data_IF_340195849437
#
_entry.id   IF_340195849437
#
_cell.length_a   1.000
_cell.length_b   1.000
_cell.length_c   1.000
_cell.angle_alpha   90.00
_cell.angle_beta   90.00
_cell.angle_gamma   90.00
#
_symmetry.space_group_name_H-M   'P 1'
#
loop_
_entity.id
_entity.type
_entity.pdbx_description
1 polymer ?
#
# COMPACT_ATOMS: atom_id res chain seq x y z
N UNK A 1 -18.96 -20.06 -21.82
CA UNK A 1 -18.66 -20.21 -20.22
C UNK A 1 -17.21 -19.93 -20.20
N UNK A 2 -16.73 -20.88 -20.29
CA UNK A 2 -14.62 -20.80 -20.31
C UNK A 2 -14.50 -19.81 -20.94
N UNK A 3 -14.79 -18.95 -21.73
CA UNK A 3 -14.21 -17.56 -21.88
C UNK A 3 -14.69 -16.61 -20.93
N UNK A 4 -15.87 -16.20 -20.51
CA UNK A 4 -16.81 -15.65 -19.35
C UNK A 4 -15.45 -16.50 -18.01
N UNK A 5 -15.20 -17.15 -17.57
CA UNK A 5 -14.41 -17.43 -16.67
C UNK A 5 -12.84 -16.85 -16.67
N UNK A 6 -12.39 -17.46 -17.92
CA UNK A 6 -10.69 -17.26 -18.26
C UNK A 6 -10.83 -15.42 -18.23
N UNK A 7 -11.28 -14.68 -18.77
CA UNK A 7 -11.59 -13.29 -18.79
C UNK A 7 -11.77 -12.80 -17.05
N UNK A 8 -12.59 -13.41 -15.97
CA UNK A 8 -13.00 -13.12 -14.90
C UNK A 8 -11.55 -13.36 -14.41
N UNK A 9 -11.07 -14.53 -14.38
CA UNK A 9 -9.05 -14.78 -13.96
C UNK A 9 -8.15 -14.22 -14.19
N UNK A 10 -8.37 -13.19 -15.73
CA UNK A 10 -7.40 -12.14 -16.21
C UNK A 10 -7.77 -10.81 -15.48
N UNK A 11 -8.69 -10.53 -15.37
CA UNK A 11 -9.17 -9.57 -14.42
C UNK A 11 -8.86 -9.51 -12.83
N UNK A 12 -8.90 -10.91 -12.12
CA UNK A 12 -7.83 -11.29 -11.17
C UNK A 12 -6.69 -10.89 -10.73
N UNK A 13 -5.87 -11.52 -12.08
CA UNK A 13 -4.59 -11.47 -12.69
C UNK A 13 -4.66 -9.95 -13.19
N UNK A 14 -5.06 -8.73 -12.60
CA UNK A 14 -4.89 -7.42 -13.37
C UNK A 14 -2.96 -6.94 -13.27
N UNK A 15 -2.69 -6.28 -14.16
CA UNK A 15 -1.44 -5.75 -14.54
C UNK A 15 -0.90 -4.93 -12.87
N UNK A 16 -1.75 -4.29 -12.11
CA UNK A 16 -1.87 -3.40 -10.87
C UNK A 16 -1.35 -5.04 -9.70
N UNK A 17 -2.34 -6.07 -10.08
CA UNK A 17 -1.89 -7.15 -9.09
C UNK A 17 -0.63 -7.85 -9.11
N UNK A 18 -0.28 -7.71 -10.25
CA UNK A 18 1.33 -8.30 -10.59
C UNK A 18 2.31 -7.27 -10.16
N UNK A 19 2.56 -6.28 -10.24
CA UNK A 19 3.18 -4.61 -10.35
C UNK A 19 3.30 -4.65 -8.45
N UNK A 20 2.13 -4.74 -8.48
CA UNK A 20 2.25 -4.12 -6.79
C UNK A 20 2.19 -5.52 -5.66
N UNK A 21 1.69 -6.36 -5.90
CA UNK A 21 2.26 -7.55 -4.75
C UNK A 21 2.72 -8.47 -5.28
N UNK A 22 2.49 -9.38 -6.54
CA UNK A 22 3.53 -10.70 -6.90
C UNK A 22 4.52 -10.50 -7.25
N UNK A 23 4.88 -9.05 -7.71
CA UNK A 23 6.43 -8.69 -8.34
C UNK A 23 7.29 -8.49 -6.99
N UNK A 24 6.90 -7.65 -5.78
CA UNK A 24 7.61 -7.88 -4.55
C UNK A 24 7.63 -8.90 -3.30
N UNK A 25 6.52 -9.64 -3.58
CA UNK A 25 6.60 -11.03 -3.14
C UNK A 25 7.59 -12.28 -3.57
N UNK A 26 7.50 -12.32 -4.82
CA UNK A 26 8.94 -12.60 -5.55
C UNK A 26 10.35 -12.65 -5.63
N UNK A 27 10.31 -11.14 -5.65
CA UNK A 27 11.49 -10.53 -5.10
C UNK A 27 12.03 -10.68 -3.68
N UNK A 28 11.20 -11.16 -2.71
CA UNK A 28 11.55 -11.54 -1.27
C UNK A 28 12.10 -13.06 -1.34
N UNK A 29 11.09 -13.95 -1.75
CA UNK A 29 11.70 -15.02 -1.98
C UNK A 29 12.87 -15.22 -2.77
N UNK A 30 12.91 -14.69 -3.81
CA UNK A 30 14.34 -14.94 -4.22
C UNK A 30 15.42 -14.42 -3.62
N UNK A 31 15.24 -13.11 -2.81
CA UNK A 31 16.30 -12.84 -2.06
C UNK A 31 16.37 -13.59 -0.91
N UNK A 32 14.96 -14.09 -0.25
CA UNK A 32 15.43 -15.18 0.85
C UNK A 32 16.48 -16.19 0.28
N UNK A 33 15.90 -16.58 -0.80
CA UNK A 33 16.78 -17.90 -1.59
C UNK A 33 17.98 -17.93 -1.42
N UNK A 34 18.45 -16.56 -1.95
CA UNK A 34 20.05 -15.94 -2.29
C UNK A 34 20.35 -15.55 -1.21
N UNK A 35 19.90 -15.03 0.21
CA UNK A 35 20.41 -14.95 1.60
C UNK A 35 20.78 -16.67 2.12
N UNK A 36 19.94 -17.92 2.20
CA UNK A 36 20.39 -18.84 2.38
C UNK A 36 21.23 -19.42 2.25
N UNK A 37 21.52 -19.53 0.32
CA UNK A 37 22.94 -19.49 -0.47
C UNK A 37 23.71 -19.16 0.19
N UNK A 38 24.29 -17.84 0.56
CA UNK A 38 24.92 -17.09 1.13
C UNK A 38 25.61 -17.56 2.30
N UNK A 39 24.31 -18.00 2.95
CA UNK A 39 24.70 -18.84 4.37
C UNK A 39 25.31 -20.20 4.50
N UNK A 40 24.99 -20.72 3.78
CA UNK A 40 24.82 -22.28 3.59
C UNK A 40 25.85 -22.23 2.72
N UNK A 41 26.35 -21.44 1.61
CA UNK A 41 27.11 -21.88 0.51
C UNK A 41 26.53 -22.16 -0.62
N UNK A 42 26.72 -21.58 -2.12
CA UNK A 42 26.45 -21.86 -2.95
C UNK A 42 26.25 -23.17 -3.91
N UNK A 43 27.40 -23.55 -3.16
CA UNK A 43 28.00 -25.22 -3.34
C UNK A 43 26.77 -26.25 -3.02
N UNK A 44 26.44 -26.41 -1.97
CA UNK A 44 25.77 -26.66 -1.03
C UNK A 44 24.41 -27.00 -1.34
N UNK A 45 23.48 -25.38 -1.50
CA UNK A 45 22.62 -25.72 -2.06
C UNK A 45 22.63 -26.28 -3.83
N UNK A 46 23.80 -26.00 -4.90
CA UNK A 46 23.45 -26.62 -5.90
C UNK A 46 23.31 -28.31 -5.76
N UNK A 47 24.32 -28.67 -4.46
CA UNK A 47 24.29 -30.20 -4.56
C UNK A 47 22.78 -30.74 -4.03
N UNK A 48 22.48 -30.20 -3.33
CA UNK A 48 21.13 -30.40 -2.55
C UNK A 48 19.94 -30.59 -3.97
N UNK A 49 20.16 -29.63 -4.37
CA UNK A 49 19.20 -29.37 -5.68
C UNK A 49 19.01 -30.75 -7.02
N UNK A 50 20.34 -31.31 -6.97
CA UNK A 50 20.81 -32.28 -7.87
C UNK A 50 20.92 -33.12 -7.55
N UNK A 51 20.27 -33.49 -6.11
CA UNK A 51 20.25 -34.53 -5.20
C UNK A 51 18.77 -34.85 -4.96
N UNK A 52 17.77 -33.79 -5.59
CA UNK A 52 16.52 -33.88 -5.18
C UNK A 52 16.29 -34.50 -6.64
N UNK A 53 15.12 -35.55 -7.03
CA UNK A 53 14.82 -36.34 -8.38
C UNK A 53 13.58 -35.05 -8.80
N UNK A 54 13.55 -35.18 -10.18
CA UNK A 54 12.44 -34.70 -10.64
C UNK A 54 11.24 -34.15 -10.71
N UNK A 55 10.38 -34.82 -10.02
CA UNK A 55 9.15 -34.80 -9.52
C UNK A 55 9.18 -33.72 -8.31
N UNK A 56 10.55 -33.72 -7.30
CA UNK A 56 10.75 -33.21 -5.93
C UNK A 56 10.95 -31.84 -6.79
N UNK A 57 11.68 -31.87 -7.66
CA UNK A 57 12.26 -30.42 -8.40
C UNK A 57 10.81 -29.32 -8.79
N UNK A 58 10.10 -30.08 -9.54
CA UNK A 58 8.60 -29.56 -10.05
C UNK A 58 7.88 -29.58 -9.21
N UNK A 59 7.69 -29.97 -7.81
CA UNK A 59 6.96 -29.79 -6.58
C UNK A 59 7.35 -28.75 -6.12
N UNK A 60 8.78 -28.68 -6.08
CA UNK A 60 9.43 -27.18 -5.19
C UNK A 60 9.01 -26.07 -5.97
N UNK A 61 9.41 -25.95 -7.42
CA UNK A 61 8.86 -24.88 -8.23
C UNK A 61 7.11 -24.36 -7.90
N UNK A 62 6.37 -25.59 -8.29
CA UNK A 62 4.91 -25.45 -7.89
C UNK A 62 5.02 -24.40 -6.67
N UNK A 63 5.47 -25.51 -5.20
CA UNK A 63 5.19 -25.19 -4.09
C UNK A 63 5.91 -23.62 -3.79
N UNK A 64 7.00 -22.86 -4.60
CA UNK A 64 7.38 -21.83 -4.59
C UNK A 64 6.32 -21.00 -5.04
N UNK A 65 5.66 -20.95 -6.27
CA UNK A 65 5.17 -20.57 -7.05
C UNK A 65 3.84 -19.90 -6.11
N UNK A 66 3.07 -21.42 -5.53
CA UNK A 66 2.04 -21.28 -4.48
C UNK A 66 2.50 -19.96 -3.63
N UNK A 67 3.11 -20.49 -3.14
CA UNK A 67 3.74 -19.62 -1.48
C UNK A 67 3.53 -18.01 -2.03
N UNK A 68 4.17 -17.28 -3.37
CA UNK A 68 4.88 -16.45 -3.45
C UNK A 68 3.22 -15.64 -4.12
N UNK A 69 2.36 -16.77 -4.42
CA UNK A 69 0.83 -16.20 -4.98
C UNK A 69 -0.10 -16.04 -3.43
N UNK A 70 0.03 -16.57 -2.72
CA UNK A 70 -0.60 -16.89 -1.67
C UNK A 70 -0.18 -15.00 -0.38
N UNK A 71 1.41 -15.28 -0.28
CA UNK A 71 2.02 -13.97 0.46
C UNK A 71 0.95 -12.89 -0.85
N UNK A 72 1.85 -12.94 -1.96
CA UNK A 72 0.66 -11.49 -2.85
C UNK A 72 -0.52 -11.27 -1.90
N UNK A 73 -1.38 -12.25 -2.58
CA UNK A 73 -2.96 -12.20 -1.91
C UNK A 73 -2.96 -11.45 -0.35
N UNK A 74 -2.40 -11.90 0.39
CA UNK A 74 -2.35 -11.24 2.04
C UNK A 74 -1.90 -10.42 2.22
N UNK A 75 -0.93 -9.80 1.22
CA UNK A 75 -0.36 -8.54 0.92
C UNK A 75 -1.19 -7.49 0.48
N UNK A 76 -1.75 -8.11 -0.70
CA UNK A 76 -3.32 -7.36 -0.85
C UNK A 76 -4.81 -7.22 0.15
N UNK A 77 -4.99 -7.63 0.58
CA UNK A 77 -5.54 -8.32 1.74
C UNK A 77 -5.60 -6.92 2.89
N UNK A 78 -3.98 -7.10 3.46
CA UNK A 78 -3.66 -6.40 4.25
C UNK A 78 -3.73 -4.62 3.82
N UNK A 79 -3.70 -4.76 2.40
CA UNK A 79 -3.28 -2.94 1.82
C UNK A 79 -4.20 -2.35 2.86
N UNK A 80 -5.89 -1.86 3.13
CA UNK A 80 -6.56 -1.27 3.92
C UNK A 80 -6.24 -1.06 4.76
N UNK A 81 -5.47 -2.16 5.45
CA UNK A 81 -4.55 -2.16 6.80
C UNK A 81 -3.15 -1.48 7.02
N UNK A 82 -2.77 -1.63 5.75
CA UNK A 82 -1.23 -0.81 5.90
C UNK A 82 -1.81 0.26 5.19
N UNK A 83 -2.23 1.13 4.68
CA UNK A 83 -3.20 2.39 4.45
C UNK A 83 -3.50 3.02 5.73
N UNK A 84 -4.32 2.23 6.59
CA UNK A 84 -4.75 2.62 7.65
C UNK A 84 -3.62 3.30 8.76
N UNK A 85 -2.68 2.60 9.09
CA UNK A 85 -1.39 2.07 9.69
C UNK A 85 -0.51 3.86 9.14
N UNK A 86 -0.56 4.19 7.72
CA UNK A 86 0.34 5.33 7.02
C UNK A 86 -0.63 6.48 7.47
N UNK A 87 -2.57 6.40 7.49
CA UNK A 87 -2.93 7.87 7.73
C UNK A 87 -2.75 7.86 9.53
N UNK A 88 -2.12 7.47 9.71
CA UNK A 88 -2.18 7.44 11.76
C UNK A 88 -3.39 6.76 12.18
N UNK A 89 -4.00 5.58 11.33
CA UNK A 89 -5.08 4.78 12.51
C UNK A 89 -4.22 4.19 12.88
N UNK A 90 -3.74 4.12 14.49
CA UNK A 90 -2.92 3.06 14.91
C UNK A 90 -3.96 2.31 16.00
N UNK A 91 -3.70 1.15 16.19
CA UNK A 91 -4.45 0.32 17.20
C UNK A 91 -4.53 0.76 18.30
N UNK A 92 -5.19 0.88 19.24
CA UNK A 92 -5.90 1.10 20.22
C UNK A 92 -4.57 1.08 21.68
N UNK A 93 -3.25 -0.44 21.35
CA UNK A 93 -2.56 -0.59 21.90
C UNK A 93 -1.04 0.32 21.88
N UNK A 94 -1.24 1.35 20.79
CA UNK A 94 0.17 2.12 19.86
C UNK A 94 -0.87 3.65 20.64
N UNK A 95 -2.00 3.70 21.18
CA UNK A 95 -2.59 5.04 21.29
C UNK A 95 -1.86 6.51 22.14
N UNK A 96 -0.82 5.58 22.82
CA UNK A 96 -0.07 6.80 23.34
C UNK A 96 0.97 7.34 22.70
N UNK A 97 1.32 6.48 21.39
CA UNK A 97 2.54 6.82 20.61
C UNK A 97 1.67 8.00 19.29
N UNK A 98 0.20 7.47 19.56
CA UNK A 98 -0.48 8.15 18.40
C UNK A 98 -0.32 9.58 19.19
N UNK A 99 -1.29 9.74 19.72
CA UNK A 99 -1.27 11.37 20.75
C UNK A 99 -0.17 11.97 20.97
N UNK A 100 1.07 11.07 21.20
CA UNK A 100 2.20 11.86 21.48
C UNK A 100 2.38 12.40 19.27
N UNK A 101 2.44 11.33 18.42
CA UNK A 101 2.45 12.15 17.08
C UNK A 101 1.72 13.02 16.89
N UNK A 102 0.30 12.80 17.36
CA UNK A 102 -0.75 14.30 16.93
C UNK A 102 -0.36 15.52 17.52
N UNK A 103 0.21 15.40 18.89
CA UNK A 103 0.71 16.62 19.58
C UNK A 103 2.00 16.97 18.62
N UNK A 104 3.22 15.86 18.43
CA UNK A 104 4.20 16.37 17.86
C UNK A 104 3.84 17.46 15.99
N UNK A 105 2.78 16.33 15.27
CA UNK A 105 2.01 17.27 14.25
C UNK A 105 1.79 18.56 14.40
N UNK A 106 0.76 19.16 15.85
CA UNK A 106 -0.26 19.89 16.01
C UNK A 106 0.79 20.85 16.03
N UNK A 107 2.18 20.82 16.61
CA UNK A 107 3.44 21.74 16.89
C UNK A 107 3.67 22.08 15.22
N UNK A 108 4.16 21.31 14.88
CA UNK A 108 4.53 21.04 13.58
C UNK A 108 3.63 22.03 12.22
N UNK A 109 2.22 21.65 12.60
CA UNK A 109 1.12 22.63 11.51
C UNK A 109 1.61 24.01 12.35
N UNK A 110 2.06 24.47 13.56
CA UNK A 110 2.00 25.51 14.11
C UNK A 110 2.92 26.52 13.72
N UNK A 111 4.21 25.89 13.61
CA UNK A 111 5.09 26.43 12.46
C UNK A 111 5.14 26.51 11.11
N UNK A 112 4.26 25.54 10.64
CA UNK A 112 4.36 25.52 9.14
C UNK A 112 3.59 26.68 8.84
N UNK A 113 2.46 26.61 9.24
CA UNK A 113 1.72 28.42 9.92
C UNK A 113 2.30 29.70 9.85
N UNK A 114 3.36 29.52 11.16
CA UNK A 114 4.16 30.83 11.33
C UNK A 114 4.83 30.88 9.75
N UNK A 115 5.36 29.96 9.40
CA UNK A 115 6.69 30.53 7.87
C UNK A 115 5.72 30.75 6.80
N UNK A 116 4.47 30.53 6.68
CA UNK A 116 3.56 30.25 5.37
C UNK A 116 2.79 31.57 5.22
N UNK A 117 2.98 32.47 5.54
CA UNK A 117 1.63 33.48 5.73
C UNK A 117 0.24 32.87 6.12
N UNK A 118 -0.10 32.22 7.16
CA UNK A 118 -0.67 31.97 8.17
C UNK A 118 -1.77 30.31 7.52
N UNK A 119 -1.03 30.45 6.56
CA UNK A 119 -1.51 28.96 5.05
C UNK A 119 -1.09 27.58 5.81
N UNK A 120 -1.55 26.43 6.30
CA UNK A 120 -1.31 25.60 6.05
C UNK A 120 -1.48 24.52 5.13
N UNK A 121 -2.16 25.18 4.08
CA UNK A 121 -2.72 24.30 2.80
C UNK A 121 -1.37 24.14 2.40
N UNK A 122 -1.54 23.03 1.20
CA UNK A 122 -2.18 21.25 1.23
C UNK A 122 -1.51 20.79 2.45
N UNK A 123 -0.33 20.74 3.46
CA UNK A 123 -0.15 19.87 3.94
C UNK A 123 -1.12 19.12 5.62
N UNK A 124 -1.96 19.99 6.34
CA UNK A 124 -2.63 19.93 7.07
C UNK A 124 -3.95 20.05 7.03
N UNK A 125 -4.97 19.55 7.57
CA UNK A 125 -6.27 19.78 7.65
C UNK A 125 -6.52 21.20 8.21
N UNK A 126 -7.37 22.15 8.08
CA UNK A 126 -7.38 22.96 8.70
C UNK A 126 -8.21 22.90 10.07
N UNK A 127 -9.34 22.34 10.58
CA UNK A 127 -9.20 22.27 11.90
C UNK A 127 -8.01 21.22 12.39
N UNK A 128 -7.39 21.51 13.77
CA UNK A 128 -6.70 20.97 14.89
C UNK A 128 -7.50 19.81 15.42
N UNK A 129 -8.88 19.63 15.50
CA UNK A 129 -9.29 17.95 16.15
C UNK A 129 -9.25 17.22 14.84
N UNK A 130 -9.04 17.25 13.61
CA UNK A 130 -8.69 16.71 12.56
C UNK A 130 -6.86 16.15 11.83
N UNK A 131 -6.19 16.49 12.74
CA UNK A 131 -4.90 16.39 12.38
C UNK A 131 -4.40 14.98 13.23
N UNK A 132 -3.70 14.16 12.16
CA UNK A 132 -3.24 12.67 12.41
C UNK A 132 -1.85 13.13 12.76
N UNK A 133 -1.28 11.44 13.28
CA UNK A 133 -0.37 11.27 14.05
C UNK A 133 0.70 11.02 12.69
N UNK A 134 0.61 11.65 11.63
CA UNK A 134 1.49 10.98 10.58
C UNK A 134 1.31 12.11 9.59
N UNK A 135 2.05 12.79 8.75
CA UNK A 135 1.89 13.75 7.73
C UNK A 135 0.86 12.97 6.54
N UNK A 136 1.12 12.07 5.99
CA UNK A 136 0.47 11.65 5.09
C UNK A 136 -1.06 11.77 5.27
N UNK A 137 -1.44 11.09 6.18
CA UNK A 137 -2.85 11.37 7.04
C UNK A 137 -3.15 12.70 7.10
N UNK A 138 -2.01 13.70 7.09
CA UNK A 138 -2.47 15.18 7.28
C UNK A 138 -2.81 15.29 6.26
N UNK A 139 -2.43 15.13 5.15
CA UNK A 139 -2.10 15.54 3.31
C UNK A 139 -3.43 14.84 3.18
N UNK A 140 -3.79 13.71 3.27
CA UNK A 140 -4.86 13.49 2.49
C UNK A 140 -6.02 13.90 3.17
N UNK A 141 -6.27 14.20 4.75
CA UNK A 141 -7.35 14.77 5.10
C UNK A 141 -7.74 16.41 5.02
N UNK A 142 -6.50 16.77 4.28
CA UNK A 142 -6.38 18.23 3.81
C UNK A 142 -7.06 17.78 2.28
N UNK A 143 -6.71 17.22 1.60
CA UNK A 143 -7.49 16.95 0.00
C UNK A 143 -8.75 16.50 0.42
N UNK A 144 -9.61 15.71 1.34
CA UNK A 144 -10.90 15.85 1.89
C UNK A 144 -11.87 17.03 2.41
N UNK A 145 -10.50 17.84 3.16
CA UNK A 145 -11.83 19.17 3.65
C UNK A 145 -11.85 19.96 2.50
N UNK A 146 -10.83 20.01 1.82
CA UNK A 146 -10.46 21.55 0.77
C UNK A 146 -11.74 21.65 0.07
N UNK A 147 -12.56 20.69 -0.66
CA UNK A 147 -13.76 20.53 -1.17
C UNK A 147 -14.93 21.18 -0.31
N UNK A 148 -15.12 20.98 0.72
CA UNK A 148 -16.41 20.91 1.62
C UNK A 148 -15.89 22.16 2.26
N UNK A 149 -14.76 22.89 2.32
CA UNK A 149 -14.53 24.46 2.85
C UNK A 149 -14.49 25.19 1.64
N UNK A 150 -14.13 25.09 0.60
CA UNK A 150 -14.11 26.39 -0.51
C UNK A 150 -15.36 25.96 -1.42
N UNK A 151 -16.09 24.77 -1.79
CA UNK A 151 -16.92 24.40 -3.01
C UNK A 151 -18.49 23.88 -2.04
N UNK A 152 -18.25 23.37 -0.80
CA UNK A 152 -19.21 22.96 0.10
C UNK A 152 -20.11 21.16 -0.36
N UNK A 153 -18.65 20.78 -0.63
CA UNK A 153 -18.98 19.67 -2.07
C UNK A 153 -18.30 18.80 -0.74
N UNK A 154 -18.85 17.57 -0.39
CA UNK A 154 -18.44 16.64 0.28
C UNK A 154 -17.46 15.62 -0.61
N UNK A 155 -16.37 15.69 -0.62
CA UNK A 155 -15.20 15.18 -1.34
C UNK A 155 -15.16 13.82 -1.62
N UNK A 156 -15.74 12.91 -0.67
CA UNK A 156 -15.92 11.49 -0.77
C UNK A 156 -17.21 10.96 -1.29
N UNK A 157 -18.30 12.09 -1.45
CA UNK A 157 -19.51 11.89 -1.94
C UNK A 157 -19.47 11.84 -3.47
N UNK A 158 -18.63 13.26 -3.74
CA UNK A 158 -18.54 13.87 -5.15
C UNK A 158 -17.41 12.81 -6.24
N UNK A 159 -15.94 12.41 -5.77
CA UNK A 159 -15.00 12.22 -6.59
C UNK A 159 -15.83 11.07 -7.27
N UNK A 160 -15.93 10.00 -6.89
CA UNK A 160 -16.21 8.84 -7.88
C UNK A 160 -17.31 9.46 -9.06
N UNK A 161 -17.55 10.54 -8.59
CA UNK A 161 -18.81 10.87 -9.79
C UNK A 161 -18.01 12.14 -11.14
N UNK A 162 -17.42 12.66 -10.31
CA UNK A 162 -16.52 13.56 -11.02
C UNK A 162 -15.45 12.54 -11.72
N UNK A 163 -15.01 11.46 -11.69
CA UNK A 163 -14.32 10.07 -12.36
C UNK A 163 -14.83 10.31 -13.49
N UNK A 164 -16.29 9.83 -13.68
CA UNK A 164 -17.33 9.33 -14.01
C UNK A 164 -17.60 10.28 -15.41
N UNK A 165 -17.37 11.33 -15.28
CA UNK A 165 -17.68 12.35 -16.20
C UNK A 165 -16.14 13.33 -16.60
N UNK A 166 -15.27 12.76 -15.90
CA UNK A 166 -13.76 13.11 -15.95
C UNK A 166 -13.51 12.93 -18.23
N UNK A 167 -12.60 13.31 -18.91
CA UNK A 167 -12.26 13.22 -20.24
C UNK A 167 -11.68 11.97 -20.49
N UNK A 168 -11.53 11.07 -21.22
CA UNK A 168 -10.21 9.84 -21.19
C UNK A 168 -8.98 10.08 -20.85
N UNK A 169 -8.81 11.83 -21.28
CA UNK A 169 -7.39 11.85 -21.57
C UNK A 169 -6.67 12.37 -20.03
N UNK A 170 -7.98 12.41 -18.75
CA UNK A 170 -7.35 12.64 -17.57
C UNK A 170 -7.11 11.53 -16.90
N UNK A 171 -8.22 10.48 -16.92
CA UNK A 171 -8.61 9.41 -16.21
C UNK A 171 -7.14 8.27 -16.22
N UNK A 172 -6.28 8.57 -17.33
CA UNK A 172 -5.29 7.80 -17.66
C UNK A 172 -3.56 8.17 -17.01
N UNK A 173 -3.69 9.10 -16.23
CA UNK A 173 -2.57 10.12 -15.88
C UNK A 173 -2.19 9.19 -14.48
#
# INVERSE_FOLDING_TARGET
>A
MINTFLTRIGSIFDARFWVAFWAPAFAAVVLGGVIWAMQSGFSVVAEQWDAMTATQQVMAGLASLLLITVVAYILQAMDIWIVRQYEGYWPWWLSWFQTKAEDAERAAKARYVACNDGEAWPAFPKADDQVRATGFGNCIRAAEEYPSVIYRIDAIVWWPRLVAVMPAEMRTR
#
